data_IF_202733925225
#
_entry.id   IF_202733925225
#
_cell.length_a   1.000
_cell.length_b   1.000
_cell.length_c   1.000
_cell.angle_alpha   90.00
_cell.angle_beta   90.00
_cell.angle_gamma   90.00
#
_symmetry.space_group_name_H-M   'P 1'
#
loop_
_entity.id
_entity.type
_entity.pdbx_description
1 polymer ?
#
# COMPACT_ATOMS: atom_id res chain seq x y z
N UNK A 1 -57.74 35.13 -2.46
CA UNK A 1 -58.20 36.00 -1.96
C UNK A 1 -56.97 37.55 -1.71
N UNK A 2 -57.87 38.15 -2.32
CA UNK A 2 -57.15 39.82 -2.38
C UNK A 2 -56.35 40.45 -1.07
N UNK A 3 -55.01 40.73 -0.91
CA UNK A 3 -55.21 41.46 0.41
C UNK A 3 -55.94 42.41 0.53
N UNK A 4 -56.28 42.63 1.74
CA UNK A 4 -57.25 43.90 2.78
C UNK A 4 -56.43 45.20 1.83
N UNK A 5 -56.98 45.41 1.75
CA UNK A 5 -56.26 47.14 1.04
C UNK A 5 -56.19 47.78 2.08
N UNK A 6 -54.60 48.39 2.42
CA UNK A 6 -54.50 49.27 3.40
C UNK A 6 -55.31 50.82 3.64
N UNK A 7 -56.16 50.41 3.23
CA UNK A 7 -56.92 52.39 3.02
C UNK A 7 -58.02 52.44 3.72
N UNK A 8 -58.12 53.38 4.27
CA UNK A 8 -59.44 54.38 5.10
C UNK A 8 -60.81 53.43 4.16
N UNK A 9 -61.89 53.26 5.22
CA UNK A 9 -63.03 52.70 4.58
C UNK A 9 -63.69 53.84 4.10
N UNK A 10 -63.30 54.72 4.01
CA UNK A 10 -64.09 55.93 3.16
C UNK A 10 -63.31 56.10 1.57
N UNK A 11 -62.21 55.57 1.52
CA UNK A 11 -61.43 55.89 0.19
C UNK A 11 -62.31 55.63 -1.22
N UNK A 12 -61.86 56.24 -1.90
CA UNK A 12 -62.81 56.33 -3.11
C UNK A 12 -62.35 55.11 -4.53
N UNK A 13 -63.03 54.69 -4.95
CA UNK A 13 -62.78 53.55 -6.51
C UNK A 13 -61.45 54.40 -7.26
N UNK A 14 -61.12 54.89 -7.25
CA UNK A 14 -59.99 55.61 -8.04
C UNK A 14 -58.17 55.29 -7.47
N UNK A 15 -58.79 55.83 -5.74
CA UNK A 15 -57.98 55.18 -4.91
C UNK A 15 -57.63 54.05 -4.78
N UNK A 16 -58.21 53.01 -4.73
CA UNK A 16 -58.35 51.82 -4.30
C UNK A 16 -58.23 51.01 -6.15
N UNK A 17 -58.19 51.91 -7.12
CA UNK A 17 -57.69 51.11 -8.13
C UNK A 17 -56.13 51.51 -8.17
N UNK A 18 -55.38 53.02 -8.10
CA UNK A 18 -54.25 52.97 -7.83
C UNK A 18 -53.66 52.29 -6.83
N UNK A 19 -53.98 52.10 -5.59
CA UNK A 19 -53.00 51.28 -4.57
C UNK A 19 -53.18 49.40 -5.02
N UNK A 20 -53.95 49.23 -5.89
CA UNK A 20 -53.70 48.17 -6.48
C UNK A 20 -52.72 47.72 -7.72
N UNK A 21 -52.77 48.81 -8.40
CA UNK A 21 -51.81 48.73 -9.51
C UNK A 21 -50.69 49.20 -8.81
N UNK A 22 -50.43 49.87 -7.25
CA UNK A 22 -48.85 50.24 -7.45
C UNK A 22 -48.53 49.09 -6.21
N UNK A 23 -49.44 47.94 -5.74
CA UNK A 23 -48.77 47.19 -4.85
C UNK A 23 -48.15 46.25 -5.22
N UNK A 24 -46.93 46.67 -5.52
CA UNK A 24 -45.74 45.34 -5.47
C UNK A 24 -45.66 44.28 -5.25
N UNK A 25 -46.45 43.97 -4.04
CA UNK A 25 -46.63 42.68 -3.51
C UNK A 25 -46.97 41.66 -4.27
N UNK A 26 -48.02 41.92 -5.10
CA UNK A 26 -49.03 41.07 -6.09
C UNK A 26 -47.60 40.24 -7.35
N UNK A 27 -46.69 41.32 -7.54
CA UNK A 27 -45.50 41.41 -8.75
C UNK A 27 -44.49 40.04 -7.92
N UNK A 28 -44.10 41.00 -6.35
CA UNK A 28 -43.03 40.09 -6.36
C UNK A 28 -43.03 38.84 -5.04
N UNK A 29 -44.36 39.23 -4.34
CA UNK A 29 -44.83 37.76 -3.11
C UNK A 29 -44.43 36.69 -3.48
N UNK A 30 -44.85 36.80 -4.76
CA UNK A 30 -44.09 34.94 -5.04
C UNK A 30 -43.00 34.79 -5.75
N UNK A 31 -41.90 35.51 -5.68
CA UNK A 31 -40.23 35.61 -5.79
C UNK A 31 -40.01 35.52 -4.38
N UNK A 32 -40.32 36.17 -3.48
CA UNK A 32 -40.44 36.32 -1.75
C UNK A 32 -40.48 34.73 -1.36
N UNK A 33 -41.61 34.19 -1.49
CA UNK A 33 -42.31 32.87 -1.25
C UNK A 33 -40.96 31.57 -2.11
N UNK A 34 -40.86 31.49 -3.27
CA UNK A 34 -40.44 30.99 -4.04
C UNK A 34 -38.02 31.05 -3.39
N UNK A 35 -38.25 32.11 -2.63
CA UNK A 35 -36.67 31.83 -1.81
C UNK A 35 -36.91 31.46 -0.78
N UNK A 36 -37.55 31.07 -0.48
CA UNK A 36 -37.98 30.54 1.12
C UNK A 36 -37.70 28.54 0.55
N UNK A 37 -36.45 28.18 1.58
CA UNK A 37 -35.92 26.73 1.26
C UNK A 37 -35.10 26.53 0.32
N UNK A 38 -34.95 27.49 -0.82
CA UNK A 38 -34.00 27.07 -2.05
C UNK A 38 -32.93 27.12 -1.48
N UNK A 39 -32.25 27.53 -0.77
CA UNK A 39 -30.72 26.91 0.13
C UNK A 39 -30.82 25.44 0.29
N UNK A 40 -31.53 24.76 0.54
CA UNK A 40 -31.61 23.14 1.04
C UNK A 40 -32.45 22.21 -0.41
N UNK A 41 -32.62 23.01 -1.32
CA UNK A 41 -33.69 21.80 -1.90
C UNK A 41 -32.73 21.80 -3.72
N UNK A 42 -31.78 23.34 -4.11
CA UNK A 42 -31.56 23.63 -5.30
C UNK A 42 -30.72 24.67 -5.44
N UNK A 43 -29.48 24.91 -4.32
CA UNK A 43 -28.75 26.34 -4.24
C UNK A 43 -27.99 26.44 -5.75
N UNK A 44 -28.04 27.88 -6.01
CA UNK A 44 -27.56 27.81 -7.27
C UNK A 44 -26.28 27.87 -6.89
N UNK A 45 -25.32 27.86 -8.41
CA UNK A 45 -23.77 27.24 -8.11
C UNK A 45 -22.73 28.85 -7.17
N UNK A 46 -23.28 29.69 -7.67
CA UNK A 46 -22.48 31.24 -6.96
C UNK A 46 -23.45 31.23 -5.41
N UNK A 47 -24.53 30.84 -5.01
CA UNK A 47 -24.47 31.04 -3.24
C UNK A 47 -23.73 29.99 -2.50
N UNK A 48 -23.16 28.30 -3.33
CA UNK A 48 -22.13 27.58 -2.64
C UNK A 48 -21.04 28.04 -1.54
N UNK A 49 -20.40 28.63 -2.31
CA UNK A 49 -19.31 29.16 -1.47
C UNK A 49 -19.99 30.22 -0.27
N UNK A 50 -20.89 30.84 -0.28
CA UNK A 50 -21.52 31.43 0.76
C UNK A 50 -22.51 30.23 1.76
N UNK A 51 -22.73 29.14 1.32
CA UNK A 51 -23.27 28.35 2.30
C UNK A 51 -22.57 27.13 2.87
N UNK A 52 -21.19 26.86 1.94
CA UNK A 52 -20.20 26.74 2.80
C UNK A 52 -19.38 27.41 3.93
N UNK A 53 -19.39 28.60 4.02
CA UNK A 53 -18.65 29.09 5.05
C UNK A 53 -20.12 29.58 5.53
N UNK A 54 -20.96 29.98 5.93
CA UNK A 54 -21.98 29.37 6.54
C UNK A 54 -22.47 28.66 7.70
N UNK A 55 -22.18 27.68 7.31
CA UNK A 55 -22.23 26.23 7.66
C UNK A 55 -20.39 25.52 8.28
N UNK A 56 -19.68 26.67 8.44
CA UNK A 56 -18.36 26.20 8.52
C UNK A 56 -18.03 25.16 8.29
N UNK A 57 -18.30 24.60 6.92
CA UNK A 57 -17.44 23.81 6.35
C UNK A 57 -16.23 24.00 5.28
N UNK A 58 -15.60 25.32 5.62
CA UNK A 58 -14.45 25.88 4.82
C UNK A 58 -13.55 24.79 4.62
N UNK A 59 -12.77 24.44 5.69
CA UNK A 59 -11.58 23.16 6.02
C UNK A 59 -12.06 22.03 5.21
N UNK A 60 -13.18 21.60 4.85
CA UNK A 60 -13.38 20.82 4.23
C UNK A 60 -12.98 20.20 3.01
N UNK A 61 -13.61 21.54 2.25
CA UNK A 61 -13.65 21.97 0.91
C UNK A 61 -12.65 21.40 -0.08
N UNK A 62 -11.54 21.46 0.59
CA UNK A 62 -10.04 20.76 -0.13
C UNK A 62 -10.22 19.15 -0.53
N UNK A 63 -10.76 18.40 0.25
CA UNK A 63 -10.94 17.40 0.61
C UNK A 63 -12.66 16.25 -0.13
N UNK A 64 -13.91 17.29 -0.28
CA UNK A 64 -15.01 16.91 -0.80
C UNK A 64 -14.49 17.22 -2.40
N UNK A 65 -15.07 16.05 -3.32
CA UNK A 65 -15.48 15.73 -4.49
C UNK A 65 -16.24 17.13 -5.28
N UNK A 66 -17.07 17.83 -4.76
CA UNK A 66 -17.86 18.72 -4.94
C UNK A 66 -18.23 19.86 -3.81
N UNK A 67 -18.95 21.03 -4.27
CA UNK A 67 -19.63 22.01 -3.20
C UNK A 67 -21.28 21.20 -2.80
N UNK A 68 -21.95 20.73 -3.70
CA UNK A 68 -22.91 20.01 -3.29
C UNK A 68 -23.08 18.44 -2.50
N UNK A 69 -22.28 18.09 -2.57
CA UNK A 69 -21.70 16.48 -1.64
C UNK A 69 -21.03 17.29 -0.35
N UNK A 70 -20.21 18.32 -0.51
CA UNK A 70 -19.75 18.73 1.06
C UNK A 70 -21.32 19.23 2.00
N UNK A 71 -22.25 20.51 1.01
CA UNK A 71 -23.10 20.95 2.01
C UNK A 71 -23.88 19.81 2.59
N UNK A 72 -24.21 18.83 1.96
CA UNK A 72 -25.67 17.70 2.36
C UNK A 72 -24.85 16.81 3.01
N UNK A 73 -23.52 16.08 2.92
CA UNK A 73 -22.28 15.24 4.10
C UNK A 73 -22.04 16.11 4.91
N UNK A 74 -21.48 17.11 4.97
CA UNK A 74 -20.81 18.03 5.49
C UNK A 74 -21.32 18.49 7.31
N UNK A 75 -22.67 18.90 6.96
CA UNK A 75 -23.44 19.07 8.46
C UNK A 75 -23.88 18.00 9.15
N UNK A 76 -23.53 16.58 8.39
CA UNK A 76 -23.92 14.78 9.39
C UNK A 76 -22.81 14.43 9.74
N UNK A 77 -21.35 15.34 8.92
CA UNK A 77 -20.41 14.79 9.67
C UNK A 77 -19.91 15.44 10.91
N UNK A 78 -20.51 17.08 10.84
CA UNK A 78 -20.07 18.00 12.00
C UNK A 78 -20.80 17.74 13.44
N UNK A 79 -21.63 16.83 13.06
CA UNK A 79 -22.89 15.60 14.28
C UNK A 79 -21.82 14.90 14.82
N UNK A 80 -21.45 14.31 14.37
CA UNK A 80 -20.54 12.79 14.36
C UNK A 80 -19.01 13.16 14.58
N UNK A 81 -18.49 14.56 14.30
CA UNK A 81 -16.84 15.07 14.62
C UNK A 81 -16.89 14.69 15.83
N UNK A 82 -15.34 13.75 16.15
CA UNK A 82 -14.55 13.29 17.30
C UNK A 82 -15.19 11.68 17.95
N UNK A 83 -15.56 11.45 16.73
CA UNK A 83 -16.09 9.61 17.35
C UNK A 83 -15.25 9.41 15.82
N UNK A 84 -14.88 7.70 15.89
CA UNK A 84 -14.79 6.67 14.48
C UNK A 84 -15.62 7.14 13.40
N UNK A 85 -16.96 6.69 13.38
CA UNK A 85 -17.24 7.18 12.07
C UNK A 85 -17.50 8.71 11.28
N UNK A 86 -17.11 9.79 11.83
CA UNK A 86 -16.80 11.06 10.96
C UNK A 86 -15.08 10.81 10.77
N UNK A 87 -14.41 9.93 11.07
CA UNK A 87 -13.06 9.95 10.07
C UNK A 87 -13.40 8.73 8.96
N UNK A 88 -14.40 7.89 9.64
CA UNK A 88 -14.89 6.75 8.54
C UNK A 88 -15.99 7.49 7.08
N UNK A 89 -16.63 8.33 7.28
CA UNK A 89 -17.37 9.25 6.13
C UNK A 89 -16.45 9.88 5.80
N UNK A 90 -15.27 11.01 6.17
CA UNK A 90 -14.63 11.80 5.56
C UNK A 90 -13.07 11.03 4.54
N UNK A 91 -12.84 9.79 5.10
CA UNK A 91 -12.44 8.78 4.24
C UNK A 91 -13.16 8.15 3.06
N UNK A 92 -13.86 8.01 3.12
CA UNK A 92 -15.13 7.87 2.22
C UNK A 92 -15.16 9.27 1.42
N UNK A 93 -15.04 10.14 1.26
CA UNK A 93 -14.92 11.31 0.24
C UNK A 93 -13.99 11.05 -0.27
N UNK A 94 -12.74 10.63 -0.41
CA UNK A 94 -11.60 10.45 -0.48
C UNK A 94 -11.59 9.01 -1.21
N UNK A 95 -12.24 7.80 -1.34
CA UNK A 95 -12.45 6.75 -1.47
C UNK A 95 -12.18 5.85 -0.94
N UNK A 96 -11.41 5.85 0.16
CA UNK A 96 -10.82 4.95 1.09
C UNK A 96 -12.05 4.91 2.30
N UNK A 97 -11.70 3.18 2.94
CA UNK A 97 -11.97 2.64 3.99
C UNK A 97 -10.77 2.49 5.03
N UNK A 98 -10.95 2.84 6.47
CA UNK A 98 -9.95 2.23 7.04
C UNK A 98 -10.89 1.46 8.87
N UNK A 99 -10.14 0.68 9.30
CA UNK A 99 -10.16 0.35 10.99
C UNK A 99 -9.52 1.27 11.68
N UNK A 100 -10.28 1.72 12.30
CA UNK A 100 -9.38 2.77 13.75
C UNK A 100 -8.85 1.90 14.72
N UNK A 101 -7.73 1.85 14.67
CA UNK A 101 -6.94 1.31 16.42
C UNK A 101 -6.67 2.32 17.07
N UNK A 102 -7.06 2.07 18.56
CA UNK A 102 -6.28 3.01 19.54
C UNK A 102 -5.34 2.25 19.95
N UNK A 103 -4.78 3.43 20.85
CA UNK A 103 -3.47 2.67 21.53
C UNK A 103 -3.62 2.11 22.82
N UNK A 104 -3.17 1.09 23.66
CA UNK A 104 -3.79 1.01 24.65
C UNK A 104 -3.48 1.45 25.81
N UNK A 105 -4.55 1.82 26.88
CA UNK A 105 -4.73 2.44 27.95
C UNK A 105 -3.43 2.53 28.76
N UNK A 106 -2.33 1.38 28.65
CA UNK A 106 -1.68 1.35 29.60
C UNK A 106 -0.11 2.46 28.94
N UNK A 107 -0.09 2.85 27.52
CA UNK A 107 1.04 3.14 26.91
C UNK A 107 1.22 4.31 27.69
N UNK A 108 2.14 4.96 27.60
CA UNK A 108 2.87 6.37 28.05
C UNK A 108 1.45 7.61 26.40
N UNK A 109 1.74 6.90 25.44
CA UNK A 109 1.53 7.34 24.42
C UNK A 109 -0.13 6.77 23.95
N UNK A 110 -0.92 6.58 25.22
CA UNK A 110 -2.49 6.09 25.04
C UNK A 110 -3.66 6.87 23.76
N UNK A 111 -3.41 8.06 23.61
CA UNK A 111 -4.17 8.96 22.69
C UNK A 111 -4.12 9.08 21.18
N UNK A 112 -3.25 8.20 20.81
CA UNK A 112 -2.69 7.70 19.24
C UNK A 112 -2.89 6.76 19.32
N UNK A 113 -3.72 7.17 17.57
CA UNK A 113 -4.27 6.07 17.36
C UNK A 113 -3.81 5.74 15.51
N UNK A 114 -3.95 4.36 14.95
CA UNK A 114 -3.99 4.07 13.81
C UNK A 114 -4.87 3.80 13.38
N UNK A 115 -4.55 4.16 11.62
CA UNK A 115 -5.46 3.75 10.43
C UNK A 115 -4.79 2.66 9.79
N UNK A 116 -5.72 1.48 9.94
CA UNK A 116 -5.51 0.39 8.97
C UNK A 116 -6.33 0.27 7.77
N UNK A 117 -5.81 0.92 6.44
CA UNK A 117 -6.46 1.56 5.41
C UNK A 117 -6.91 -0.47 4.83
N UNK A 118 -7.51 -0.20 3.92
CA UNK A 118 -8.44 -0.89 2.93
C UNK A 118 -7.59 -1.49 2.19
N UNK A 119 -6.62 -0.44 1.12
CA UNK A 119 -5.73 -0.74 0.53
C UNK A 119 -4.12 0.05 0.19
N UNK A 120 -3.12 -0.18 -0.28
CA UNK A 120 -2.07 0.61 -0.95
C UNK A 120 -2.73 1.88 -1.38
N UNK A 121 -2.26 3.00 -0.96
CA UNK A 121 -2.41 4.08 -1.58
C UNK A 121 -2.17 3.94 -3.10
N UNK A 122 -3.47 5.08 -4.07
CA UNK A 122 -3.40 5.45 -5.18
C UNK A 122 -2.13 6.17 -5.81
N UNK A 123 -2.18 7.44 -5.17
CA UNK A 123 -1.12 8.70 -5.05
C UNK A 123 -0.52 8.86 -3.90
N UNK A 124 0.98 9.10 -3.87
CA UNK A 124 1.47 10.09 -2.35
C UNK A 124 0.46 11.22 -2.12
N UNK A 125 0.15 11.74 -3.04
CA UNK A 125 -0.39 13.27 -2.77
C UNK A 125 -2.39 12.76 -1.93
N UNK A 126 -2.57 11.41 -1.96
CA UNK A 126 -3.84 10.92 -1.18
C UNK A 126 -3.18 10.79 0.27
N UNK A 127 -2.43 10.82 0.71
CA UNK A 127 -2.15 10.67 2.07
C UNK A 127 -1.80 12.14 2.74
N UNK A 128 -1.25 13.30 1.88
CA UNK A 128 -1.34 14.54 2.62
C UNK A 128 -3.06 14.46 2.68
N UNK A 129 -3.89 14.32 1.86
CA UNK A 129 -5.66 14.17 2.42
C UNK A 129 -6.28 13.68 3.21
N UNK A 130 -5.67 12.36 3.07
CA UNK A 130 -5.96 11.50 4.21
C UNK A 130 -4.96 12.08 5.70
N UNK A 131 -4.20 12.55 5.65
CA UNK A 131 -3.88 13.13 6.99
C UNK A 131 -4.73 13.93 7.22
N UNK A 132 -5.12 15.40 6.68
CA UNK A 132 -5.87 16.64 7.10
C UNK A 132 -7.13 16.21 7.61
N UNK A 133 -7.33 15.37 6.69
CA UNK A 133 -9.25 15.22 6.39
C UNK A 133 -9.38 14.43 8.00
N UNK A 134 -8.52 13.66 8.09
CA UNK A 134 -8.89 12.34 9.64
C UNK A 134 -8.60 13.13 10.91
N UNK A 135 -7.45 13.82 10.64
CA UNK A 135 -6.95 14.85 11.85
C UNK A 135 -8.05 15.89 12.15
N UNK A 136 -9.07 16.48 11.44
CA UNK A 136 -10.13 17.63 11.47
C UNK A 136 -11.03 16.77 12.10
N UNK A 137 -11.03 15.27 11.54
CA UNK A 137 -12.61 14.26 12.21
C UNK A 137 -12.23 13.38 13.69
N UNK A 138 -10.78 13.27 14.35
CA UNK A 138 -10.39 12.91 15.41
C UNK A 138 -10.55 13.91 16.58
N UNK A 139 -11.47 13.68 17.51
CA UNK A 139 -11.12 14.50 19.21
C UNK A 139 -10.06 14.71 19.47
N UNK A 140 -9.94 16.17 19.82
CA UNK A 140 -9.24 17.31 19.51
C UNK A 140 -8.06 16.32 21.01
N UNK A 141 -8.38 15.92 21.80
CA UNK A 141 -7.12 14.38 22.63
C UNK A 141 -6.24 13.61 21.48
N UNK A 142 -6.69 13.46 21.29
CA UNK A 142 -6.43 11.88 19.82
C UNK A 142 -5.87 12.84 18.66
N UNK A 143 -4.05 12.06 18.49
CA UNK A 143 -3.70 11.94 17.30
C UNK A 143 -3.74 10.51 16.15
N UNK A 144 -3.68 11.29 15.17
CA UNK A 144 -3.66 9.83 14.29
C UNK A 144 -1.69 9.71 13.98
N UNK A 145 -1.21 8.54 14.45
CA UNK A 145 0.31 8.46 14.48
C UNK A 145 0.54 7.76 13.13
N UNK A 146 -0.22 6.96 12.62
CA UNK A 146 0.43 5.61 11.66
C UNK A 146 -0.75 5.13 10.70
N UNK A 147 -0.85 5.02 9.29
CA UNK A 147 -1.24 4.55 8.41
C UNK A 147 -0.84 3.42 7.86
N UNK A 148 -1.59 2.66 7.94
CA UNK A 148 -0.62 0.90 7.38
C UNK A 148 -1.82 0.39 6.30
N UNK A 149 -0.96 -0.39 5.40
CA UNK A 149 -2.06 -1.53 4.97
C UNK A 149 -0.62 -2.45 4.26
N UNK A 150 -1.04 -3.76 4.83
CA UNK A 150 -0.05 -4.92 3.92
C UNK A 150 1.15 -4.47 4.72
N UNK A 151 1.91 -4.33 5.10
CA UNK A 151 2.99 -4.09 5.96
C UNK A 151 2.64 -3.54 7.56
N UNK A 152 2.92 -4.40 8.73
CA UNK A 152 2.06 -3.94 9.97
C UNK A 152 3.74 -4.27 10.55
N UNK A 153 4.69 -3.51 10.77
CA UNK A 153 5.59 -4.13 11.98
C UNK A 153 5.56 -3.31 13.18
N UNK A 154 5.52 -3.76 14.32
CA UNK A 154 4.87 -2.77 15.60
C UNK A 154 6.15 -2.65 16.33
N UNK A 155 6.02 -1.85 17.59
CA UNK A 155 6.79 -1.51 18.71
C UNK A 155 7.05 -2.93 19.85
N UNK A 156 7.95 -3.17 19.62
CA UNK A 156 7.96 -4.08 20.98
C UNK A 156 7.24 -3.88 22.74
N UNK A 157 6.64 -4.48 22.58
CA UNK A 157 6.37 -4.36 24.18
C UNK A 157 6.39 -5.17 25.05
N UNK A 158 6.94 -5.19 26.47
CA UNK A 158 7.45 -5.83 27.13
C UNK A 158 6.99 -6.71 27.53
N UNK A 159 6.99 -8.43 27.62
CA UNK A 159 5.79 -9.31 28.11
C UNK A 159 4.98 -9.08 27.39
N UNK A 160 4.44 -8.39 25.98
CA UNK A 160 2.79 -8.57 25.36
C UNK A 160 3.28 -8.94 23.91
N UNK A 161 4.53 -8.98 23.32
CA UNK A 161 4.97 -8.67 22.13
C UNK A 161 5.84 -10.06 22.00
N UNK A 162 5.78 -10.89 21.08
CA UNK A 162 6.90 -11.67 20.69
C UNK A 162 8.23 -10.81 20.12
N UNK A 163 9.34 -10.71 19.92
CA UNK A 163 10.65 -10.50 19.60
C UNK A 163 10.85 -10.45 17.96
N UNK A 164 10.40 -11.57 17.42
CA UNK A 164 10.59 -11.72 15.74
C UNK A 164 10.03 -11.19 14.99
N UNK A 165 8.88 -10.33 15.35
CA UNK A 165 8.17 -9.71 14.47
C UNK A 165 7.81 -8.13 14.90
N UNK A 166 8.69 -7.45 16.12
CA UNK A 166 8.54 -6.13 16.54
C UNK A 166 9.67 -5.11 16.28
N UNK A 167 9.70 -3.91 16.27
CA UNK A 167 10.68 -2.86 16.27
C UNK A 167 11.03 -2.95 17.62
N UNK A 168 12.28 -2.50 18.16
CA UNK A 168 12.80 -2.09 19.46
C UNK A 168 11.47 -0.64 19.93
N UNK A 169 11.72 -0.22 19.25
CA UNK A 169 11.40 1.48 20.16
C UNK A 169 10.38 1.95 18.57
N UNK A 170 9.78 1.59 17.61
CA UNK A 170 9.10 2.43 16.85
C UNK A 170 8.41 1.69 16.52
N UNK A 171 7.31 2.13 15.31
CA UNK A 171 6.23 1.34 14.54
C UNK A 171 7.20 1.64 13.04
N UNK A 172 6.79 0.14 12.25
CA UNK A 172 7.33 0.87 10.89
C UNK A 172 6.61 1.62 9.96
N UNK A 173 7.36 1.93 8.73
CA UNK A 173 6.80 3.35 7.91
C UNK A 173 8.13 4.39 7.96
N UNK A 174 7.31 5.41 6.81
CA UNK A 174 8.46 6.46 6.71
C UNK A 174 7.35 7.36 7.01
N UNK A 175 7.98 8.82 7.08
CA UNK A 175 6.83 10.12 6.98
C UNK A 175 6.92 10.79 5.45
N UNK A 176 6.51 11.44 5.32
CA UNK A 176 6.31 12.49 3.68
C UNK A 176 6.57 13.74 4.20
N UNK A 177 7.39 14.55 3.07
CA UNK A 177 6.88 16.29 3.17
C UNK A 177 5.14 16.75 3.90
N UNK A 178 4.58 17.64 4.77
CA UNK A 178 3.61 17.89 4.63
C UNK A 178 2.41 17.17 5.66
N UNK A 179 3.12 15.56 6.24
CA UNK A 179 2.37 15.10 7.17
C UNK A 179 2.86 14.36 8.03
N UNK A 180 2.61 14.57 9.18
CA UNK A 180 3.34 14.41 10.59
C UNK A 180 2.92 12.74 10.70
N UNK A 181 1.98 12.16 10.10
CA UNK A 181 1.42 10.81 10.02
C UNK A 181 2.69 9.68 9.83
N UNK A 182 2.61 8.77 10.06
CA UNK A 182 3.72 7.68 9.55
C UNK A 182 3.14 6.70 8.68
N UNK A 183 3.38 6.59 7.52
CA UNK A 183 2.86 5.85 6.07
C UNK A 183 3.92 4.43 6.26
N UNK A 184 2.98 3.35 6.54
CA UNK A 184 3.48 1.72 6.55
C UNK A 184 3.02 1.22 5.04
N UNK A 185 3.36 1.13 4.02
CA UNK A 185 2.35 0.37 3.03
C UNK A 185 3.16 -0.84 2.62
N UNK A 186 2.77 -2.47 1.92
CA UNK A 186 3.52 -3.64 1.55
C UNK A 186 2.68 -4.12 0.88
N UNK A 187 3.68 -4.58 -0.34
CA UNK A 187 2.81 -5.01 -1.48
C UNK A 187 3.96 -6.39 -1.75
N UNK A 188 3.01 -7.39 -1.95
CA UNK A 188 3.74 -8.90 -1.85
C UNK A 188 3.57 -9.28 -3.75
N UNK A 189 4.68 -9.69 -4.08
CA UNK A 189 5.18 -10.39 -5.47
C UNK A 189 5.27 -11.87 -5.03
N UNK A 190 4.83 -12.66 -5.73
CA UNK A 190 5.20 -14.38 -5.77
C UNK A 190 5.24 -14.89 -6.77
N UNK A 191 6.39 -15.06 -7.46
CA UNK A 191 6.51 -16.39 -8.36
C UNK A 191 7.22 -17.59 -8.30
N UNK A 192 6.84 -18.80 -9.18
CA UNK A 192 6.92 -20.01 -8.64
C UNK A 192 7.67 -20.19 -10.04
N UNK A 193 8.99 -20.00 -10.08
CA UNK A 193 9.43 -20.30 -11.80
C UNK A 193 10.62 -21.90 -11.10
N UNK A 194 10.65 -22.00 -12.35
CA UNK A 194 11.19 -23.39 -12.93
C UNK A 194 12.64 -22.81 -13.76
N UNK A 195 13.54 -22.83 -13.19
CA UNK A 195 15.12 -22.16 -14.01
C UNK A 195 15.04 -23.27 -15.09
N UNK A 196 15.42 -22.76 -16.27
CA UNK A 196 15.30 -23.33 -17.78
C UNK A 196 17.15 -23.71 -17.98
N UNK A 197 17.12 -24.58 -18.40
CA UNK A 197 18.26 -25.25 -18.85
C UNK A 197 19.82 -24.40 -19.24
N UNK A 198 18.87 -23.04 -19.83
CA UNK A 198 19.99 -22.11 -20.22
C UNK A 198 20.18 -20.68 -19.30
N UNK A 199 19.77 -20.86 -17.81
CA UNK A 199 19.81 -20.49 -16.98
C UNK A 199 20.53 -21.00 -15.88
N UNK A 200 20.25 -22.21 -15.93
CA UNK A 200 21.27 -23.15 -15.49
C UNK A 200 22.77 -23.38 -15.15
N UNK A 201 22.72 -23.30 -17.11
CA UNK A 201 24.21 -22.90 -17.86
C UNK A 201 24.74 -22.19 -16.95
N UNK A 202 24.33 -20.97 -17.31
CA UNK A 202 24.55 -19.13 -17.09
C UNK A 202 24.97 -19.35 -15.61
N UNK A 203 24.30 -20.46 -14.65
CA UNK A 203 25.00 -20.07 -13.38
C UNK A 203 26.20 -21.71 -12.84
N UNK A 204 26.34 -22.23 -14.26
CA UNK A 204 27.28 -23.36 -13.95
C UNK A 204 27.29 -24.53 -13.02
N UNK A 205 25.70 -25.12 -13.33
CA UNK A 205 24.84 -25.67 -11.99
C UNK A 205 23.86 -27.19 -13.04
N UNK A 206 24.14 -26.51 -14.31
CA UNK A 206 23.58 -27.54 -14.93
C UNK A 206 24.17 -29.31 -15.07
N UNK A 207 23.15 -30.03 -14.87
CA UNK A 207 22.77 -31.72 -15.03
C UNK A 207 22.49 -31.96 -15.63
N UNK A 208 23.03 -33.15 -16.81
CA UNK A 208 21.95 -33.48 -18.06
C UNK A 208 20.71 -34.47 -17.44
N UNK A 209 20.02 -34.19 -18.25
CA UNK A 209 18.28 -34.74 -17.76
C UNK A 209 19.14 -36.49 -17.62
N UNK A 210 18.18 -37.41 -16.83
CA UNK A 210 18.74 -38.82 -16.53
C UNK A 210 17.50 -39.26 -17.08
N UNK A 211 17.73 -40.56 -18.17
CA UNK A 211 16.72 -41.54 -18.57
C UNK A 211 16.55 -42.53 -17.05
N UNK A 212 15.34 -42.13 -16.50
CA UNK A 212 14.68 -43.64 -15.93
C UNK A 212 14.83 -44.88 -16.42
N UNK A 213 14.64 -44.85 -17.42
CA UNK A 213 15.06 -46.65 -18.10
C UNK A 213 16.68 -46.87 -17.89
N UNK A 214 17.48 -46.12 -17.54
CA UNK A 214 18.97 -46.51 -17.59
C UNK A 214 19.71 -46.84 -16.51
N UNK A 215 19.02 -47.40 -15.32
CA UNK A 215 19.26 -48.05 -13.76
C UNK A 215 19.87 -47.09 -13.38
N UNK A 216 19.69 -46.05 -13.04
CA UNK A 216 19.64 -45.31 -11.43
C UNK A 216 20.53 -44.04 -12.25
N UNK A 217 20.89 -43.03 -11.28
CA UNK A 217 21.84 -42.35 -11.25
C UNK A 217 23.57 -42.45 -10.86
N UNK A 218 23.83 -42.13 -12.37
CA UNK A 218 25.63 -42.71 -12.53
C UNK A 218 26.55 -41.48 -11.80
N UNK A 219 27.53 -42.16 -11.22
CA UNK A 219 28.43 -41.11 -10.52
C UNK A 219 29.06 -40.41 -11.26
N UNK A 220 28.85 -39.30 -10.91
CA UNK A 220 29.78 -38.24 -11.19
C UNK A 220 30.59 -37.05 -10.66
N UNK A 221 31.27 -36.25 -11.20
CA UNK A 221 31.43 -34.94 -10.42
C UNK A 221 30.91 -34.06 -9.82
N UNK A 222 30.02 -34.35 -9.47
CA UNK A 222 28.65 -33.39 -8.62
C UNK A 222 28.77 -33.54 -6.90
N UNK A 223 28.36 -32.50 -6.04
CA UNK A 223 28.47 -32.91 -4.96
C UNK A 223 26.88 -33.81 -4.50
N UNK A 224 27.25 -35.06 -3.99
CA UNK A 224 26.17 -35.79 -3.59
C UNK A 224 25.23 -35.43 -2.74
N UNK A 225 24.55 -35.19 -2.67
CA UNK A 225 22.95 -34.57 -1.98
C UNK A 225 22.67 -35.67 -1.09
N UNK A 226 22.57 -35.92 0.40
CA UNK A 226 22.15 -36.53 1.31
C UNK A 226 20.57 -36.60 1.31
N UNK A 227 20.58 -37.90 0.31
CA UNK A 227 18.94 -38.58 0.13
C UNK A 227 19.13 -39.92 0.29
N UNK A 228 17.91 -40.41 0.42
CA UNK A 228 17.59 -41.72 1.08
C UNK A 228 17.90 -42.35 -0.53
N UNK A 229 18.87 -43.51 -0.44
CA UNK A 229 19.21 -44.38 -2.07
C UNK A 229 18.21 -44.47 -2.98
N UNK A 230 16.58 -45.29 -2.50
CA UNK A 230 15.45 -45.02 -3.23
C UNK A 230 14.87 -44.02 -3.72
N UNK A 231 15.26 -42.80 -3.57
CA UNK A 231 14.86 -41.41 -4.22
C UNK A 231 14.91 -41.47 -5.97
N UNK A 232 14.37 -41.01 -6.28
CA UNK A 232 14.28 -41.19 -7.93
C UNK A 232 15.44 -40.33 -8.22
N UNK A 233 15.93 -40.84 -9.10
CA UNK A 233 16.94 -39.81 -10.17
C UNK A 233 17.09 -38.19 -10.64
N UNK A 234 15.46 -38.01 -10.47
CA UNK A 234 15.19 -36.65 -10.96
C UNK A 234 15.07 -36.26 -9.40
N UNK A 235 14.37 -36.74 -8.41
CA UNK A 235 14.94 -36.37 -7.30
C UNK A 235 16.27 -35.99 -6.65
N UNK A 236 17.32 -36.58 -6.91
CA UNK A 236 18.54 -36.20 -6.89
C UNK A 236 18.93 -35.72 -7.84
N UNK A 237 19.12 -35.67 -8.94
CA UNK A 237 19.69 -34.55 -9.69
C UNK A 237 18.99 -32.72 -9.00
N UNK A 238 17.76 -32.90 -9.24
CA UNK A 238 16.86 -31.18 -8.20
C UNK A 238 18.01 -31.00 -7.40
N UNK A 239 18.18 -31.75 -6.29
CA UNK A 239 18.77 -31.56 -4.96
C UNK A 239 20.45 -31.67 -5.32
N UNK A 240 21.14 -31.96 -6.20
CA UNK A 240 22.60 -31.76 -6.38
C UNK A 240 22.46 -30.54 -7.19
N UNK A 241 22.01 -30.25 -8.27
CA UNK A 241 21.94 -28.45 -9.15
C UNK A 241 21.96 -27.68 -7.55
N UNK A 242 20.68 -27.86 -6.83
CA UNK A 242 20.35 -26.99 -5.73
C UNK A 242 21.69 -26.81 -4.51
N UNK A 243 22.30 -28.11 -4.35
CA UNK A 243 23.42 -28.41 -3.72
C UNK A 243 24.84 -27.04 -4.60
N UNK A 244 24.81 -26.90 -5.79
CA UNK A 244 25.62 -26.51 -6.45
C UNK A 244 25.38 -25.10 -6.57
N UNK A 245 24.60 -24.42 -6.40
CA UNK A 245 24.49 -23.04 -6.62
C UNK A 245 25.26 -22.04 -5.72
N UNK A 246 25.67 -21.44 -6.54
CA UNK A 246 27.07 -20.24 -5.54
C UNK A 246 26.48 -19.91 -4.87
N UNK A 247 27.84 -19.86 -3.91
CA UNK A 247 27.70 -19.46 -2.16
C UNK A 247 27.79 -18.23 -2.45
N UNK A 248 26.92 -17.48 -1.54
CA UNK A 248 26.67 -16.06 -1.38
C UNK A 248 25.71 -15.16 -1.27
N UNK A 249 25.27 -14.02 -1.47
CA UNK A 249 24.37 -13.02 -1.17
C UNK A 249 23.77 -13.52 -2.50
N UNK A 250 21.91 -13.06 -2.45
CA UNK A 250 21.59 -13.13 -3.41
C UNK A 250 20.79 -11.85 -4.05
N UNK A 251 20.74 -10.86 -4.87
CA UNK A 251 20.15 -9.82 -5.04
C UNK A 251 19.03 -9.92 -6.18
N UNK A 252 17.81 -9.21 -5.99
CA UNK A 252 16.83 -8.97 -7.01
C UNK A 252 17.61 -7.50 -7.95
N UNK A 253 17.24 -7.96 -8.98
CA UNK A 253 17.64 -7.29 -9.71
C UNK A 253 16.07 -6.06 -10.38
N UNK A 254 16.15 -4.82 -10.19
CA UNK A 254 14.60 -4.21 -10.69
C UNK A 254 15.37 -3.75 -12.07
N UNK A 255 14.20 -4.08 -13.12
CA UNK A 255 14.60 -3.29 -14.24
C UNK A 255 13.45 -2.39 -15.26
N UNK A 256 13.75 -1.27 -15.55
CA UNK A 256 12.20 -0.79 -15.79
C UNK A 256 11.91 -1.32 -17.58
N UNK A 257 10.74 -0.69 -18.48
CA UNK A 257 10.25 -0.83 -19.52
C UNK A 257 11.59 -1.01 -20.96
N UNK A 258 12.28 -0.43 -20.87
CA UNK A 258 13.90 -0.38 -21.90
C UNK A 258 14.63 -1.57 -21.22
N UNK A 259 14.17 -2.99 -19.98
CA UNK A 259 15.18 -3.58 -19.64
C UNK A 259 16.69 -2.59 -18.76
N UNK A 260 16.45 -1.27 -18.70
CA UNK A 260 17.60 -0.76 -17.67
C UNK A 260 17.56 -1.16 -16.54
N UNK A 261 18.64 -1.13 -15.90
CA UNK A 261 18.82 -1.75 -14.32
C UNK A 261 18.54 -0.19 -13.51
N UNK A 262 17.69 -0.37 -12.86
CA UNK A 262 17.58 0.53 -11.92
C UNK A 262 17.96 0.26 -10.52
N UNK A 263 18.02 -0.46 -9.90
CA UNK A 263 18.77 -1.23 -8.54
C UNK A 263 19.12 -2.48 -8.14
N UNK A 264 19.86 -3.09 -7.17
CA UNK A 264 19.43 -4.20 -6.74
C UNK A 264 19.29 -4.19 -5.53
N UNK A 265 18.59 -5.02 -4.94
CA UNK A 265 18.44 -5.54 -3.52
C UNK A 265 18.45 -6.66 -2.81
N UNK A 266 19.38 -6.61 -1.97
CA UNK A 266 20.01 -8.00 -1.47
C UNK A 266 18.91 -8.80 -0.65
N UNK A 267 18.78 -10.22 -0.98
CA UNK A 267 17.89 -10.99 -0.31
C UNK A 267 18.15 -11.10 1.13
N UNK A 268 16.77 -10.95 1.86
CA UNK A 268 17.02 -11.45 3.39
C UNK A 268 16.50 -12.67 3.60
N UNK A 269 15.88 -13.66 2.48
CA UNK A 269 16.03 -14.67 2.66
C UNK A 269 16.69 -15.44 1.74
N UNK A 270 17.71 -17.10 2.04
CA UNK A 270 17.87 -17.40 0.86
C UNK A 270 18.00 -18.91 1.82
N UNK A 271 16.96 -19.58 1.04
CA UNK A 271 17.22 -21.14 2.28
C UNK A 271 16.49 -21.98 0.99
N UNK A 272 16.93 -23.43 1.48
CA UNK A 272 16.41 -24.60 0.79
C UNK A 272 15.31 -25.35 1.50
N UNK A 273 14.23 -25.24 0.95
CA UNK A 273 13.22 -25.92 1.43
C UNK A 273 12.42 -26.33 1.03
N UNK A 274 11.20 -27.48 1.26
CA UNK A 274 10.35 -28.49 0.93
C UNK A 274 9.30 -28.29 1.62
N UNK A 275 8.03 -28.78 1.19
CA UNK A 275 6.59 -28.67 1.45
C UNK A 275 6.61 -29.01 3.06
N UNK A 276 5.65 -27.99 3.61
CA UNK A 276 5.56 -28.56 5.07
C UNK A 276 4.36 -27.73 5.56
N UNK A 277 3.28 -28.34 6.09
CA UNK A 277 2.09 -27.52 6.43
C UNK A 277 2.25 -26.71 7.53
N UNK A 278 3.23 -26.77 8.34
CA UNK A 278 3.29 -25.76 9.21
C UNK A 278 5.05 -24.82 8.61
N UNK A 279 5.57 -24.84 7.66
CA UNK A 279 6.32 -23.60 6.61
C UNK A 279 5.96 -22.69 7.49
N UNK A 280 7.54 -21.96 7.69
CA UNK A 280 7.37 -20.32 7.95
C UNK A 280 7.07 -19.52 6.80
N UNK A 281 7.51 -20.22 5.78
CA UNK A 281 7.14 -19.42 4.23
C UNK A 281 6.18 -19.95 3.62
N UNK A 282 5.62 -18.72 2.51
CA UNK A 282 4.46 -19.70 1.78
C UNK A 282 4.54 -18.71 0.57
N UNK A 283 4.36 -19.70 -0.45
CA UNK A 283 4.13 -19.23 -2.29
C UNK A 283 3.20 -20.02 -2.54
N UNK A 284 2.55 -18.85 -3.46
CA UNK A 284 1.23 -19.44 -4.31
C UNK A 284 0.55 -20.32 -3.50
N UNK A 285 0.20 -19.54 -2.17
CA UNK A 285 -0.45 -20.93 -0.98
C UNK A 285 0.14 -21.91 -0.65
N UNK A 286 1.04 -22.51 -0.98
CA UNK A 286 2.06 -23.34 -0.38
C UNK A 286 2.52 -22.99 0.78
N UNK A 287 2.96 -23.96 1.72
CA UNK A 287 3.31 -23.39 3.13
C UNK A 287 4.84 -24.59 2.94
N UNK A 288 6.13 -23.84 3.11
CA UNK A 288 7.62 -24.07 2.92
C UNK A 288 8.50 -24.12 4.18
N UNK A 289 9.17 -25.06 4.59
CA UNK A 289 9.94 -25.08 5.75
C UNK A 289 11.18 -25.41 5.13
N UNK A 290 12.33 -24.49 5.99
CA UNK A 290 13.34 -24.37 5.86
C UNK A 290 14.34 -26.05 5.95
N UNK A 291 15.05 -26.79 5.33
CA UNK A 291 15.25 -28.27 4.80
C UNK A 291 16.56 -27.75 4.72
N UNK A 292 18.04 -27.58 5.43
CA UNK A 292 19.35 -27.80 5.04
C UNK A 292 19.78 -28.59 3.80
N UNK A 293 19.33 -29.60 3.66
CA UNK A 293 19.82 -30.95 2.98
C UNK A 293 18.66 -31.91 2.84
N UNK A 294 19.07 -32.09 1.31
CA UNK A 294 17.87 -33.03 0.54
C UNK A 294 16.62 -32.17 0.31
N UNK A 295 16.81 -31.06 0.26
CA UNK A 295 15.69 -29.93 -0.69
C UNK A 295 15.98 -30.61 -2.06
N UNK A 296 14.83 -29.89 -2.68
CA UNK A 296 14.68 -29.85 -3.85
C UNK A 296 14.51 -27.90 -4.61
N UNK A 297 13.84 -27.27 -3.72
CA UNK A 297 13.61 -26.17 -4.05
C UNK A 297 14.31 -24.87 -3.29
N UNK A 298 14.73 -23.72 -4.02
CA UNK A 298 15.30 -22.25 -3.46
C UNK A 298 14.10 -20.92 -3.15
N UNK A 299 14.00 -21.11 -1.52
CA UNK A 299 13.22 -20.00 -1.44
C UNK A 299 14.09 -18.79 -1.42
N UNK A 300 14.07 -17.83 -2.08
CA UNK A 300 14.25 -16.63 -2.23
C UNK A 300 13.21 -15.19 -1.80
N UNK A 301 13.94 -14.39 -1.21
CA UNK A 301 12.65 -13.24 -0.71
C UNK A 301 13.71 -11.69 -0.44
N UNK A 302 13.12 -11.22 -1.10
CA UNK A 302 13.76 -9.43 -1.24
C UNK A 302 12.66 -8.72 -0.72
N UNK A 303 13.16 -7.64 -0.12
CA UNK A 303 12.20 -6.81 0.38
C UNK A 303 12.53 -5.34 0.47
N UNK A 304 12.40 -4.65 -0.56
CA UNK A 304 12.60 -3.27 -0.34
C UNK A 304 12.73 -2.39 0.84
N UNK A 305 13.27 -1.38 1.37
CA UNK A 305 13.58 -0.35 2.63
C UNK A 305 12.59 0.73 2.13
N UNK A 306 11.49 1.77 2.57
CA UNK A 306 11.03 3.15 2.20
C UNK A 306 11.87 4.04 1.66
N UNK A 307 11.62 4.32 0.51
CA UNK A 307 12.30 5.13 -0.48
C UNK A 307 13.44 4.75 -1.52
N UNK A 308 13.54 3.01 -1.43
CA UNK A 308 14.45 2.62 -2.19
C UNK A 308 13.92 2.28 -3.88
N UNK A 309 14.88 2.82 -4.88
CA UNK A 309 14.10 3.03 -5.79
C UNK A 309 12.96 4.09 -6.05
N UNK A 310 12.76 5.63 -5.64
CA UNK A 310 11.97 5.93 -5.70
C UNK A 310 11.99 6.97 -6.92
N UNK A 311 11.18 7.42 -7.52
CA UNK A 311 10.61 7.87 -8.49
C UNK A 311 10.99 6.60 -10.00
N UNK A 312 11.17 5.59 -9.93
CA UNK A 312 11.35 4.89 -10.73
C UNK A 312 10.08 4.06 -10.73
N UNK A 313 9.90 3.06 -11.74
CA UNK A 313 8.43 2.10 -11.98
C UNK A 313 9.61 0.81 -12.75
N UNK A 314 9.78 -0.31 -11.70
CA UNK A 314 9.99 -1.30 -12.91
C UNK A 314 9.05 -2.25 -13.27
N UNK A 315 9.41 -2.74 -14.42
CA UNK A 315 8.70 -3.53 -15.30
C UNK A 315 8.51 -5.25 -14.71
N UNK A 316 10.08 -5.44 -14.85
CA UNK A 316 10.87 -6.97 -14.47
C UNK A 316 11.55 -6.67 -13.30
N UNK A 317 11.50 -8.14 -12.70
CA UNK A 317 12.15 -8.27 -11.17
C UNK A 317 13.22 -9.95 -11.58
N UNK A 318 14.24 -10.05 -11.37
CA UNK A 318 15.24 -11.33 -11.58
C UNK A 318 16.03 -11.68 -10.50
N UNK A 319 17.25 -12.30 -10.30
CA UNK A 319 17.92 -12.83 -9.14
C UNK A 319 18.84 -12.83 -10.07
N UNK A 320 20.36 -12.52 -8.93
CA UNK A 320 21.29 -12.81 -9.15
C UNK A 320 21.81 -13.45 -8.02
N UNK A 321 22.72 -14.49 -8.49
CA UNK A 321 23.24 -15.08 -7.27
C UNK A 321 24.88 -15.03 -7.41
N UNK A 322 25.37 -14.95 -6.32
CA UNK A 322 26.96 -14.81 -5.71
C UNK A 322 27.64 -13.30 -6.42
N UNK A 323 26.93 -12.85 -6.35
CA UNK A 323 27.47 -11.45 -6.75
C UNK A 323 28.20 -10.76 -5.35
N UNK A 324 29.13 -9.29 -5.36
CA UNK A 324 29.87 -8.90 -4.37
C UNK A 324 29.23 -7.41 -4.65
N UNK A 325 28.98 -6.01 -3.84
CA UNK A 325 28.78 -4.84 -3.79
C UNK A 325 30.43 -4.32 -4.71
N UNK A 326 30.31 -4.01 -5.62
CA UNK A 326 31.18 -3.09 -6.29
C UNK A 326 31.84 -2.16 -5.38
N UNK A 327 33.02 -2.29 -5.49
CA UNK A 327 34.21 -1.35 -4.81
C UNK A 327 33.82 0.03 -4.45
N UNK A 328 33.77 0.42 -3.49
CA UNK A 328 33.53 1.89 -2.21
C UNK A 328 32.15 1.54 -1.90
N UNK A 329 31.13 0.42 -2.43
CA UNK A 329 30.19 0.29 -1.57
C UNK A 329 30.10 -0.76 -0.19
N UNK A 330 29.32 0.27 0.83
CA UNK A 330 29.40 -0.92 1.80
C UNK A 330 28.84 -2.15 1.93
N UNK A 331 29.32 -3.77 2.02
CA UNK A 331 29.60 -4.82 1.92
C UNK A 331 28.02 -5.03 3.09
N UNK A 332 27.54 -4.49 3.48
CA UNK A 332 25.92 -4.91 4.02
C UNK A 332 25.01 -3.97 3.67
N UNK A 333 25.49 -3.32 2.69
CA UNK A 333 24.23 -2.11 1.66
C UNK A 333 22.97 -2.91 1.24
N UNK A 334 22.14 -2.82 1.99
CA UNK A 334 20.73 -3.67 1.39
C UNK A 334 20.26 -3.07 -0.11
N UNK A 335 20.31 -1.70 -0.30
CA UNK A 335 19.84 -1.67 -1.96
C UNK A 335 21.10 -1.11 -2.25
N UNK A 336 21.76 -1.24 -3.35
CA UNK A 336 23.02 -0.71 -4.32
C UNK A 336 22.01 -0.34 -6.08
N UNK A 337 22.43 0.74 -5.87
CA UNK A 337 22.37 1.14 -8.02
C UNK A 337 22.69 0.30 -8.99
N UNK A 338 22.47 0.80 -10.13
CA UNK A 338 22.57 0.52 -11.10
C UNK A 338 24.14 -0.81 -11.63
N UNK A 339 25.05 0.29 -11.18
CA UNK A 339 26.40 -0.10 -11.22
C UNK A 339 26.81 -0.79 -10.26
N UNK A 340 26.19 -1.00 -9.18
CA UNK A 340 26.75 -1.34 -7.77
C UNK A 340 27.04 -2.77 -7.74
N UNK A 341 27.12 -3.90 -8.68
CA UNK A 341 27.69 -5.21 -8.26
C UNK A 341 28.33 -5.38 -9.39
N UNK A 342 29.72 -5.88 -8.94
CA UNK A 342 30.96 -6.63 -9.66
C UNK A 342 31.25 -7.72 -8.91
N UNK A 343 31.64 -9.22 -9.45
CA UNK A 343 30.78 -9.41 -10.74
C UNK A 343 29.53 -9.32 -11.43
N UNK A 344 28.75 -9.05 -12.02
CA UNK A 344 27.27 -8.75 -11.97
C UNK A 344 26.45 -9.63 -12.58
N UNK A 345 27.14 -10.55 -13.08
CA UNK A 345 26.37 -12.40 -12.48
C UNK A 345 25.30 -12.78 -13.69
N UNK A 346 25.07 -13.43 -14.10
CA UNK A 346 23.59 -13.84 -14.84
C UNK A 346 22.51 -13.57 -14.28
N UNK A 347 21.17 -12.68 -14.88
CA UNK A 347 20.26 -12.55 -14.36
C UNK A 347 19.35 -13.98 -15.09
N UNK A 348 18.57 -14.50 -13.49
CA UNK A 348 18.27 -15.69 -13.66
C UNK A 348 16.73 -15.66 -13.18
N UNK A 349 15.45 -16.20 -13.26
CA UNK A 349 14.01 -16.33 -12.55
C UNK A 349 13.24 -15.24 -12.61
N UNK A 350 13.90 -14.01 -13.66
CA UNK A 350 12.44 -13.02 -14.36
C UNK A 350 11.60 -13.24 -14.54
N UNK A 351 10.67 -12.38 -14.10
CA UNK A 351 9.11 -12.35 -14.22
C UNK A 351 8.69 -11.01 -14.66
N UNK A 352 7.70 -10.65 -15.30
CA UNK A 352 6.76 -9.46 -15.50
C UNK A 352 6.39 -8.71 -14.41
N UNK A 353 6.61 -7.65 -13.53
CA UNK A 353 5.78 -6.93 -12.30
C UNK A 353 5.39 -5.55 -12.95
N UNK A 354 5.11 -5.00 -12.27
CA UNK A 354 4.73 -3.26 -12.49
C UNK A 354 4.77 -2.85 -11.35
N UNK A 355 5.88 -2.62 -10.79
CA UNK A 355 6.02 -2.28 -9.09
C UNK A 355 6.53 -0.65 -9.25
N UNK A 356 5.68 0.40 -9.36
CA UNK A 356 5.90 2.11 -8.39
C UNK A 356 6.81 2.20 -7.44
N UNK A 357 8.00 2.32 -7.20
CA UNK A 357 8.49 2.77 -6.06
C UNK A 357 8.05 3.68 -5.49
N UNK A 358 7.88 3.73 -4.23
CA UNK A 358 7.14 4.95 -3.59
C UNK A 358 7.88 5.01 -2.47
N UNK A 359 7.77 6.29 -1.17
CA UNK A 359 8.93 6.62 -0.13
C UNK A 359 7.78 5.70 0.95
N UNK A 360 6.77 5.54 0.92
CA UNK A 360 5.89 4.63 2.09
C UNK A 360 5.57 3.52 1.81
N UNK A 361 6.10 2.88 0.74
CA UNK A 361 5.60 1.61 -0.03
C UNK A 361 7.08 0.74 0.33
N UNK A 362 6.83 -0.41 0.81
CA UNK A 362 7.86 -1.74 0.65
C UNK A 362 7.19 -3.08 -0.05
N UNK A 363 8.23 -3.03 -1.07
CA UNK A 363 8.03 -4.37 -2.42
C UNK A 363 9.04 -5.66 -2.08
N UNK A 364 7.75 -6.45 -1.44
CA UNK A 364 8.30 -7.75 -0.74
C UNK A 364 7.74 -9.04 -2.18
N UNK A 365 9.04 -9.43 -2.77
CA UNK A 365 9.24 -9.76 -3.86
C UNK A 365 9.87 -11.18 -3.67
N UNK A 366 8.74 -12.63 -3.53
CA UNK A 366 9.12 -13.75 -2.96
C UNK A 366 9.42 -14.54 -3.85
N UNK A 367 10.26 -15.95 -4.23
CA UNK A 367 10.43 -16.08 -5.59
C UNK A 367 10.33 -17.82 -4.54
N UNK A 368 9.98 -19.24 -5.27
CA UNK A 368 9.99 -20.42 -5.47
C UNK A 368 11.13 -21.09 -6.52
N UNK A 369 12.30 -21.37 -6.50
CA UNK A 369 12.73 -21.70 -7.77
C UNK A 369 12.84 -23.29 -7.68
N UNK A 370 12.59 -23.91 -9.12
CA UNK A 370 12.75 -25.22 -9.24
C UNK A 370 13.62 -25.67 -10.26
N UNK A 371 13.70 -26.97 -9.78
CA UNK A 371 15.65 -27.67 -10.73
C UNK A 371 15.05 -28.17 -11.96
#
# INVERSE_FOLDING_TARGET
MSAPDLLPPSATELERTVSLSTDSYTRVGVHITAMRGRKYSNPPPSWLPFIVSELGLGELSPYAPNLYDLIDEGVDWQRVRGTPDAVLRALGWLSYAAEIESFPPRRRYWNLVMLHLDRVRDDEADLIRIDGVSTLSVPKRSVIWRGYHGYDVRAIEAGRTRWGQTLWSAFSGARIPQSDVKWSFGRRYEADHALTDAELQALGVWLDPVDESDGGWQWGPFPWPALPWSSSAATVRSAAMLAAMPAGPVFAVFRDAAGDVIGYRRARARWPVQPALDGIYSVGGNRWAVRPTGATRLYVEAMTDFGDGYGATAASVGLVFGATPAAGLKPGALWLPADGLAPTGPIVAEFPANIEFGRTVRERVCWLLRF
#
